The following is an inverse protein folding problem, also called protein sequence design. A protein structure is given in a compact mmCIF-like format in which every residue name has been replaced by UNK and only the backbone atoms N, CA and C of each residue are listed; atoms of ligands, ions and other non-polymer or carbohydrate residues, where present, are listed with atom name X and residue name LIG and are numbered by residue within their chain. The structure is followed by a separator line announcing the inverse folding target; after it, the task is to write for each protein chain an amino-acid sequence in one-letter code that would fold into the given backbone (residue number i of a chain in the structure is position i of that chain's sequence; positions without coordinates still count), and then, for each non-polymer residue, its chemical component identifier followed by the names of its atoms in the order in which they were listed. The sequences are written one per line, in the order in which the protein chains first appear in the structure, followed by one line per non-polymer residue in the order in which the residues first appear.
data_IF_227745747348
#
_entry.id   IF_227745747348
#
_cell.length_a   1.000
_cell.length_b   1.000
_cell.length_c   1.000
_cell.angle_alpha   90.00
_cell.angle_beta   90.00
_cell.angle_gamma   90.00
#
_symmetry.space_group_name_H-M   'P 1'
#
loop_
_entity.id
_entity.type
_entity.pdbx_description
1 polymer ?
#
# COMPACT_ATOMS: atom_id res chain seq x y z
N UNK A 1 13.38 21.28 -6.85
CA UNK A 1 13.29 21.03 -7.16
C UNK A 1 12.14 20.49 -7.33
N UNK A 2 11.87 20.27 -8.32
CA UNK A 2 10.90 19.32 -8.24
C UNK A 2 10.72 17.94 -7.68
N UNK A 3 11.91 17.64 -8.00
CA UNK A 3 11.81 16.02 -7.71
C UNK A 3 11.60 16.13 -6.42
N UNK A 4 11.13 16.85 -5.61
CA UNK A 4 11.11 16.61 -4.34
C UNK A 4 9.57 15.84 -4.64
N UNK A 5 8.65 16.10 -5.72
CA UNK A 5 7.63 15.78 -5.26
C UNK A 5 7.76 14.44 -5.15
N UNK A 6 7.71 13.58 -5.75
CA UNK A 6 7.83 12.34 -6.06
C UNK A 6 8.38 11.64 -4.38
N UNK A 7 7.72 11.47 -3.53
CA UNK A 7 8.06 10.59 -2.22
C UNK A 7 8.17 9.37 -2.14
N UNK A 8 8.64 8.69 -2.35
CA UNK A 8 8.61 6.89 -2.14
C UNK A 8 8.55 6.65 -0.96
N UNK A 9 7.58 5.76 -0.68
CA UNK A 9 7.48 5.04 0.80
C UNK A 9 8.34 4.19 1.33
N UNK A 10 8.76 4.49 2.29
CA UNK A 10 9.32 3.26 2.77
C UNK A 10 8.91 2.73 4.08
N UNK A 11 9.43 1.90 4.53
CA UNK A 11 9.03 0.74 5.98
C UNK A 11 10.35 0.97 6.53
N UNK A 12 9.88 0.32 7.96
CA UNK A 12 11.43 0.03 8.78
C UNK A 12 11.06 -1.16 9.49
N UNK A 13 11.29 -2.64 9.28
CA UNK A 13 11.19 -3.78 9.93
C UNK A 13 12.89 -3.98 10.50
N UNK A 14 12.58 -4.23 11.60
CA UNK A 14 14.03 -5.21 12.19
C UNK A 14 14.97 -4.12 12.36
N UNK A 15 15.07 -3.06 12.06
CA UNK A 15 16.11 -1.85 11.87
C UNK A 15 16.95 -1.80 10.53
N UNK A 16 16.07 -2.62 9.46
CA UNK A 16 16.25 -2.40 7.82
C UNK A 16 15.26 -1.41 7.70
N UNK A 17 15.87 -0.49 6.72
CA UNK A 17 14.61 0.29 6.22
C UNK A 17 14.50 -0.33 4.47
N UNK A 18 13.18 -0.59 3.95
CA UNK A 18 12.94 -1.19 2.75
C UNK A 18 12.23 0.05 2.01
N UNK A 19 12.47 0.72 0.65
CA UNK A 19 11.51 1.66 0.09
C UNK A 19 10.89 1.07 -0.92
N UNK A 20 9.76 1.46 -1.43
CA UNK A 20 8.80 0.72 -2.47
C UNK A 20 9.04 1.34 -3.50
N UNK A 21 9.07 0.16 -4.37
CA UNK A 21 9.68 0.60 -5.96
C UNK A 21 8.86 1.36 -6.47
N UNK A 22 9.32 2.16 -7.60
CA UNK A 22 8.74 3.18 -8.25
C UNK A 22 7.52 2.41 -9.05
N UNK A 23 7.93 1.48 -9.44
CA UNK A 23 6.92 0.83 -11.02
C UNK A 23 6.19 0.02 -9.86
N UNK A 24 4.65 0.65 -9.97
CA UNK A 24 3.58 -0.61 -9.02
C UNK A 24 3.46 -1.51 -10.18
N UNK A 25 3.80 -2.83 -9.53
CA UNK A 25 3.42 -3.94 -10.45
C UNK A 25 1.41 -4.23 -10.53
N UNK A 26 0.81 -4.22 -11.52
CA UNK A 26 -0.23 -4.53 -11.68
C UNK A 26 -1.12 -5.16 -10.97
N UNK A 27 -0.60 -6.62 -10.62
CA UNK A 27 -0.70 -7.82 -9.63
C UNK A 27 -0.97 -7.29 -8.62
N UNK A 28 0.21 -6.67 -7.66
CA UNK A 28 0.22 -6.07 -6.85
C UNK A 28 -1.07 -5.18 -6.74
N UNK A 29 -1.53 -4.66 -7.52
CA UNK A 29 -2.47 -3.38 -7.55
C UNK A 29 -3.44 -4.45 -7.34
N UNK A 30 -3.84 -4.87 -8.00
CA UNK A 30 -4.97 -5.70 -7.82
C UNK A 30 -5.34 -6.44 -7.08
N UNK A 31 -3.81 -6.96 -6.30
CA UNK A 31 -4.01 -7.44 -4.99
C UNK A 31 -5.01 -6.60 -3.85
N UNK A 32 -4.54 -5.53 -4.14
CA UNK A 32 -4.22 -4.39 -3.17
C UNK A 32 -5.97 -3.75 -3.27
N UNK A 33 -6.54 -3.91 -4.70
CA UNK A 33 -8.03 -3.26 -4.56
C UNK A 33 -8.80 -4.52 -3.74
N UNK A 34 -8.69 -5.48 -3.53
CA UNK A 34 -9.66 -6.64 -3.23
C UNK A 34 -9.19 -6.21 -1.59
N UNK A 35 -8.29 -6.88 -0.75
CA UNK A 35 -8.04 -5.81 0.37
C UNK A 35 -8.66 -4.84 0.63
N UNK A 36 -8.49 -3.87 -0.10
CA UNK A 36 -9.29 -2.58 0.03
C UNK A 36 -10.26 -2.63 0.35
N UNK A 37 -10.76 -2.92 -0.80
CA UNK A 37 -12.67 -3.62 -0.22
C UNK A 37 -13.44 -3.99 0.96
N UNK A 38 -12.14 -5.05 1.02
CA UNK A 38 -13.07 -6.08 2.24
C UNK A 38 -12.49 -5.11 3.35
N UNK A 39 -11.66 -4.51 3.80
CA UNK A 39 -10.99 -3.35 5.01
C UNK A 39 -11.61 -2.40 4.71
N UNK A 40 -12.31 -1.62 3.84
CA UNK A 40 -13.27 -0.53 3.95
C UNK A 40 -14.79 -0.88 3.96
N UNK A 41 -15.22 -2.22 4.00
CA UNK A 41 -16.53 -2.78 4.07
C UNK A 41 -16.59 -2.72 5.75
N UNK A 42 -15.54 -3.23 6.50
CA UNK A 42 -15.43 -4.05 7.60
C UNK A 42 -15.46 -2.40 8.51
N UNK A 43 -14.45 -1.56 8.30
CA UNK A 43 -14.75 -0.45 8.56
C UNK A 43 -16.40 0.45 8.73
N UNK A 44 -16.74 0.19 7.47
CA UNK A 44 -18.11 0.81 7.38
C UNK A 44 -19.24 0.41 8.24
N UNK A 45 -18.97 -1.06 8.74
CA UNK A 45 -19.40 -1.89 9.68
C UNK A 45 -19.53 -1.65 10.97
N UNK A 46 -17.94 -0.99 11.08
CA UNK A 46 -17.61 -0.53 12.91
C UNK A 46 -16.97 -1.54 13.52
N UNK A 47 -16.86 -2.71 12.58
CA UNK A 47 -16.60 -3.98 13.03
C UNK A 47 -14.90 -4.19 13.47
N UNK A 48 -14.29 -4.63 13.78
CA UNK A 48 -13.04 -5.22 13.74
C UNK A 48 -12.08 -6.13 12.80
N UNK A 49 -11.17 -6.04 12.62
CA UNK A 49 -10.43 -6.39 11.53
C UNK A 49 -10.27 -7.71 11.86
N UNK A 50 -10.32 -8.63 11.41
CA UNK A 50 -10.30 -10.14 11.30
C UNK A 50 -8.85 -10.94 10.94
N UNK A 51 -8.58 -11.95 11.96
CA UNK A 51 -7.24 -12.38 11.85
C UNK A 51 -6.69 -12.14 10.25
N UNK A 52 -7.75 -12.44 9.12
CA UNK A 52 -7.48 -13.11 8.03
C UNK A 52 -7.13 -11.63 7.25
N UNK A 53 -8.11 -10.71 7.50
CA UNK A 53 -7.73 -9.29 6.97
C UNK A 53 -6.57 -9.46 7.33
N UNK A 54 -5.83 -9.01 8.38
CA UNK A 54 -4.44 -8.70 8.58
C UNK A 54 -3.48 -9.44 7.73
N UNK A 55 -3.72 -11.08 8.20
CA UNK A 55 -2.80 -11.38 6.90
C UNK A 55 -2.63 -10.84 5.44
N UNK A 56 -3.68 -10.64 5.22
CA UNK A 56 -4.31 -9.91 3.47
C UNK A 56 -3.65 -8.49 3.65
N UNK A 57 -3.25 -7.90 4.10
CA UNK A 57 -3.16 -6.52 4.29
C UNK A 57 -1.36 -6.84 4.62
N UNK A 58 -0.86 -7.54 5.37
CA UNK A 58 0.43 -7.94 5.94
C UNK A 58 1.15 -8.36 4.09
N UNK A 59 0.12 -9.51 3.29
CA UNK A 59 0.76 -9.63 2.05
C UNK A 59 0.56 -9.31 0.77
N UNK A 60 -0.26 -7.75 0.67
CA UNK A 60 -0.28 -6.74 0.21
C UNK A 60 0.93 -5.89 0.26
N UNK A 61 1.30 -5.39 1.62
CA UNK A 61 2.48 -4.45 1.86
C UNK A 61 3.72 -5.38 1.29
N UNK A 62 3.27 -6.58 1.83
CA UNK A 62 5.17 -7.19 0.96
C UNK A 62 5.54 -7.06 -0.45
N UNK A 63 4.01 -7.52 -1.15
CA UNK A 63 3.80 -7.47 -2.71
C UNK A 63 3.84 -5.93 -3.15
N UNK A 64 3.64 -5.65 -2.35
CA UNK A 64 3.54 -3.45 -3.12
C UNK A 64 5.03 -3.04 -2.70
N UNK A 65 5.66 -3.71 -1.49
CA UNK A 65 7.19 -3.38 -1.53
C UNK A 65 8.12 -4.17 -2.36
N UNK A 66 7.64 -5.57 -3.07
CA UNK A 66 8.44 -5.87 -4.15
C UNK A 66 8.95 -7.19 -3.87
N UNK A 67 8.34 -7.98 -2.58
CA UNK A 67 8.94 -8.78 -2.34
C UNK A 67 10.11 -8.58 -1.73
N UNK A 68 10.28 -7.41 -0.66
CA UNK A 68 11.81 -7.18 -0.41
C UNK A 68 11.97 -8.01 1.10
N UNK A 69 11.08 -8.42 1.88
CA UNK A 69 10.71 -8.85 3.17
C UNK A 69 9.61 -9.57 3.14
N UNK A 70 9.34 -10.26 4.02
CA UNK A 70 8.53 -11.35 4.15
C UNK A 70 7.14 -10.95 5.33
N UNK A 71 6.15 -12.10 5.31
CA UNK A 71 5.04 -11.09 6.41
C UNK A 71 5.92 -12.69 7.61
N UNK A 72 6.65 -13.09 7.43
CA UNK A 72 7.20 -13.71 8.74
C UNK A 72 8.08 -12.54 9.61
N UNK A 73 8.81 -11.66 8.74
CA UNK A 73 9.16 -10.51 9.16
C UNK A 73 8.76 -9.46 9.72
N UNK A 74 7.50 -9.09 9.29
CA UNK A 74 6.29 -8.56 9.50
C UNK A 74 6.52 -8.86 11.50
N UNK A 75 5.83 -10.10 11.19
CA UNK A 75 5.07 -11.12 12.05
C UNK A 75 6.19 -10.68 13.63
N UNK A 76 7.52 -10.76 13.54
CA UNK A 76 7.84 -11.24 14.17
C UNK A 76 7.90 -10.55 15.53
N UNK A 77 7.96 -11.20 16.93
CA UNK A 77 8.18 -10.39 18.06
C UNK A 77 8.79 -9.62 18.79
N UNK A 78 10.02 -9.54 18.05
CA UNK A 78 11.03 -8.06 18.47
C UNK A 78 11.07 -7.32 17.58
N UNK A 79 11.22 -7.82 16.46
CA UNK A 79 11.83 -7.27 15.25
C UNK A 79 10.44 -6.64 14.41
N UNK A 80 9.64 -7.32 14.15
CA UNK A 80 8.42 -6.95 13.80
C UNK A 80 7.31 -5.85 13.60
N UNK A 81 7.19 -5.48 13.17
CA UNK A 81 5.58 -4.62 13.45
C UNK A 81 4.67 -4.91 14.21
N UNK A 82 4.09 -3.68 14.88
CA UNK A 82 3.10 -3.71 15.54
C UNK A 82 1.27 -3.83 14.77
N UNK A 83 0.60 -4.48 15.32
CA UNK A 83 -0.59 -4.48 14.57
C UNK A 83 -1.22 -2.67 13.94
N UNK A 84 -0.93 -2.09 15.06
CA UNK A 84 -1.38 -0.43 15.06
C UNK A 84 -0.44 0.37 14.11
N UNK A 85 1.18 -0.28 13.74
CA UNK A 85 1.51 0.26 12.73
C UNK A 85 1.54 -0.27 11.39
N UNK A 86 0.97 -1.59 11.25
CA UNK A 86 0.57 -2.56 10.17
C UNK A 86 -0.61 -1.98 9.34
N UNK A 87 -1.68 -1.52 9.92
CA UNK A 87 -2.72 -0.79 9.38
C UNK A 87 -2.03 0.86 9.54
N UNK A 88 -1.24 1.72 9.79
CA UNK A 88 -0.94 2.58 9.98
C UNK A 88 -0.10 2.74 8.14
N UNK A 89 0.43 1.53 7.93
CA UNK A 89 0.98 1.37 6.83
C UNK A 89 0.25 1.32 5.37
N UNK A 90 -0.71 0.16 5.91
CA UNK A 90 -1.87 0.28 4.99
C UNK A 90 -2.81 1.87 4.34
N UNK A 91 -2.74 2.19 5.26
CA UNK A 91 -3.39 3.99 4.89
C UNK A 91 -2.62 4.61 4.68
N UNK A 92 -1.25 4.32 5.05
CA UNK A 92 -0.65 5.55 4.12
C UNK A 92 -0.07 4.83 2.60
N UNK A 93 -0.10 3.57 2.45
CA UNK A 93 0.33 3.24 1.11
C UNK A 93 -1.24 3.92 0.23
N UNK A 94 -2.35 3.67 0.71
CA UNK A 94 -3.70 3.76 0.38
C UNK A 94 -3.93 5.02 -0.37
N UNK A 95 -3.35 6.14 1.02
CA UNK A 95 -3.40 7.66 0.16
C UNK A 95 -2.13 7.55 -1.23
N UNK A 96 -1.11 6.64 -1.13
CA UNK A 96 0.19 7.10 -2.16
C UNK A 96 -0.36 6.32 -3.41
N UNK A 97 -0.71 5.51 -3.77
CA UNK A 97 -1.77 4.76 -4.25
C UNK A 97 -2.67 5.52 -5.00
N UNK A 98 -3.72 6.01 -4.43
CA UNK A 98 -4.68 6.56 -4.99
C UNK A 98 -4.52 8.28 -5.47
N UNK A 99 -3.63 8.85 -5.11
CA UNK A 99 -2.56 9.83 -5.72
C UNK A 99 -1.83 9.19 -6.87
N UNK A 100 -1.37 8.41 -7.05
CA UNK A 100 -0.68 7.57 -8.39
C UNK A 100 -1.76 7.64 -9.30
N UNK A 101 -2.67 7.07 -8.83
CA UNK A 101 -4.00 6.53 -10.10
C UNK A 101 -4.86 7.56 -10.19
N UNK A 102 -4.74 8.96 -9.35
CA UNK A 102 -5.64 9.73 -9.82
C UNK A 102 -4.87 10.58 -10.94
N UNK A 103 -3.59 10.85 -10.55
CA UNK A 103 -2.85 11.65 -11.50
C UNK A 103 -2.96 11.27 -12.77
N UNK A 104 -2.81 9.75 -13.19
CA UNK A 104 -2.61 8.95 -14.15
C UNK A 104 -4.10 9.27 -14.99
N UNK A 105 -5.23 9.22 -14.41
CA UNK A 105 -6.29 9.33 -14.75
C UNK A 105 -6.76 10.83 -14.98
N UNK A 106 -5.89 11.91 -14.70
CA UNK A 106 -6.30 13.22 -14.92
C UNK A 106 -5.23 13.13 -16.35
N UNK A 107 -4.40 12.79 -16.35
CA UNK A 107 -3.23 13.07 -17.55
C UNK A 107 -4.57 12.31 -18.91
N UNK A 108 -4.95 10.97 -18.48
CA UNK A 108 -5.03 10.95 -19.44
C UNK A 108 -7.11 11.16 -19.93
N UNK A 109 -7.41 12.08 -19.21
CA UNK A 109 -9.06 12.43 -19.16
C UNK A 109 -8.34 14.13 -20.33
N UNK A 110 -7.04 14.39 -20.01
CA UNK A 110 -6.75 15.95 -20.44
C UNK A 110 -6.29 15.68 -22.02
N UNK A 111 -5.49 14.54 -22.06
CA UNK A 111 -4.93 13.93 -23.08
C UNK A 111 -5.99 13.78 -24.33
N UNK A 112 -7.25 12.67 -23.40
CA UNK A 112 -8.47 12.62 -24.23
C UNK A 112 -9.16 13.75 -24.89
N UNK A 113 -9.50 14.69 -23.84
CA UNK A 113 -10.13 15.75 -23.86
C UNK A 113 -9.40 16.72 -25.15
N UNK A 114 -8.34 16.86 -24.96
CA UNK A 114 -7.50 17.97 -26.08
C UNK A 114 -7.50 17.33 -27.35
N UNK A 115 -7.01 15.76 -27.47
CA UNK A 115 -6.49 15.26 -28.38
C UNK A 115 -7.88 15.62 -29.57
N UNK A 116 -8.57 15.94 -29.57
CA UNK A 116 -10.24 16.22 -30.71
C UNK A 116 -9.75 17.21 -31.74
#
# INVERSE_FOLDING_TARGET
MAAAKTKKRSIIIGNKEYTMPQKMSTMAYLRYLEVRDSIMDTEAKRALYTRQQFMDVMDVIVEMYGNQFTTDDMLDAETGMTPDSIVMEFALMDVSVGEKVDKRTEEFAKNFTNGK
#
